data_IF_406199580180
#
_entry.id   IF_406199580180
#
_cell.length_a   1.000
_cell.length_b   1.000
_cell.length_c   1.000
_cell.angle_alpha   90.00
_cell.angle_beta   90.00
_cell.angle_gamma   90.00
#
_symmetry.space_group_name_H-M   'P 1'
#
loop_
_entity.id
_entity.type
_entity.pdbx_description
1 polymer ?
#
# COMPACT_ATOMS: atom_id res chain seq x y z
N UNK A 1 -0.83 23.29 10.53
CA UNK A 1 -1.64 22.45 10.60
C UNK A 1 -1.32 21.32 11.46
N UNK A 2 -1.86 21.01 12.62
CA UNK A 2 -1.49 19.77 13.57
C UNK A 2 -1.90 18.55 13.21
N UNK A 3 -0.95 17.90 12.90
CA UNK A 3 -1.65 16.30 11.97
C UNK A 3 -1.49 15.37 13.24
N UNK A 4 -2.57 14.57 12.97
CA UNK A 4 -2.93 13.33 14.25
C UNK A 4 -1.75 12.17 13.96
N UNK A 5 -1.46 11.85 14.99
CA UNK A 5 -0.15 10.50 14.60
C UNK A 5 -1.11 9.41 15.02
N UNK A 6 -1.02 8.46 14.28
CA UNK A 6 -1.38 7.54 13.94
C UNK A 6 -0.78 5.94 14.32
N UNK A 7 -0.83 4.74 14.55
CA UNK A 7 -0.11 3.71 15.19
C UNK A 7 0.28 2.94 13.51
N UNK A 8 0.15 3.27 12.52
CA UNK A 8 0.22 2.78 11.17
C UNK A 8 1.46 3.96 11.24
N UNK A 9 2.00 5.16 11.62
CA UNK A 9 2.93 6.14 10.96
C UNK A 9 4.30 5.61 11.00
N UNK A 10 5.16 5.71 9.87
CA UNK A 10 6.80 5.69 10.38
C UNK A 10 7.55 6.30 11.54
N UNK A 11 8.38 5.47 12.20
CA UNK A 11 9.10 6.24 13.38
C UNK A 11 10.29 7.13 12.39
N UNK A 12 10.61 7.88 12.78
CA UNK A 12 12.12 8.62 12.41
C UNK A 12 13.16 7.79 12.18
N UNK A 13 13.21 6.89 12.12
CA UNK A 13 14.27 5.98 11.91
C UNK A 13 14.05 5.27 10.76
N UNK A 14 12.76 4.62 10.47
CA UNK A 14 12.32 3.83 9.31
C UNK A 14 12.19 4.91 8.15
N UNK A 15 11.98 6.61 8.58
CA UNK A 15 12.28 7.19 7.50
C UNK A 15 13.27 7.70 7.18
N UNK A 16 14.33 7.52 7.98
CA UNK A 16 15.68 7.94 7.37
C UNK A 16 15.86 6.96 6.69
N UNK A 17 15.38 5.30 6.88
CA UNK A 17 16.06 4.45 6.34
C UNK A 17 15.45 4.45 4.42
N UNK A 18 14.01 4.73 4.39
CA UNK A 18 13.66 5.34 3.67
C UNK A 18 13.21 6.00 2.62
N UNK A 19 14.00 6.97 2.81
CA UNK A 19 14.04 8.75 2.20
C UNK A 19 14.78 8.48 1.29
N UNK A 20 15.76 7.67 1.33
CA UNK A 20 17.38 8.02 0.19
C UNK A 20 16.41 7.01 -0.71
N UNK A 21 15.92 6.05 -0.87
CA UNK A 21 15.11 5.04 -1.80
C UNK A 21 13.58 5.63 -2.57
N UNK A 22 13.34 6.74 -2.25
CA UNK A 22 12.49 7.55 -2.71
C UNK A 22 13.05 8.63 -4.16
N UNK A 23 12.95 7.92 -5.36
CA UNK A 23 13.33 8.83 -6.61
C UNK A 23 12.93 10.61 -6.69
N UNK A 24 14.08 10.80 -6.98
CA UNK A 24 14.11 12.39 -6.93
C UNK A 24 12.85 13.05 -7.96
N UNK A 25 12.40 14.34 -7.36
CA UNK A 25 11.21 14.93 -8.15
C UNK A 25 12.19 15.21 -9.55
N UNK A 26 11.11 15.44 -10.43
CA UNK A 26 11.96 15.54 -11.76
C UNK A 26 12.27 16.92 -11.95
N UNK A 27 13.37 17.26 -12.46
CA UNK A 27 13.86 18.59 -12.95
C UNK A 27 13.08 19.43 -14.04
N UNK A 28 12.75 20.71 -13.46
CA UNK A 28 11.86 21.73 -14.20
C UNK A 28 10.10 21.57 -13.61
N UNK A 29 10.03 20.77 -12.80
CA UNK A 29 8.27 20.80 -12.34
C UNK A 29 8.09 22.08 -11.37
N UNK A 30 6.99 22.01 -10.78
CA UNK A 30 6.42 22.73 -9.52
C UNK A 30 7.61 22.23 -8.54
N UNK A 31 8.15 22.71 -7.81
CA UNK A 31 8.77 22.01 -6.33
C UNK A 31 7.53 21.12 -5.93
N UNK A 32 7.57 20.18 -5.22
CA UNK A 32 6.40 19.57 -4.47
C UNK A 32 6.19 20.23 -3.27
N UNK A 33 5.34 21.00 -2.64
CA UNK A 33 4.86 21.67 -1.76
C UNK A 33 4.47 20.81 -0.65
N UNK A 34 4.22 19.26 -0.79
CA UNK A 34 4.10 17.92 0.43
C UNK A 34 5.09 17.48 1.04
N UNK A 35 5.06 17.77 2.30
CA UNK A 35 6.15 16.45 2.92
C UNK A 35 6.06 14.97 2.20
N UNK A 36 7.12 14.56 1.80
CA UNK A 36 7.07 13.00 1.51
C UNK A 36 7.20 12.35 2.47
N UNK A 37 7.21 12.57 4.05
CA UNK A 37 7.11 11.78 5.02
C UNK A 37 5.26 11.62 5.37
N UNK A 38 4.81 12.57 5.00
CA UNK A 38 3.11 12.59 4.82
C UNK A 38 2.61 11.86 3.96
N UNK A 39 2.92 11.79 2.74
CA UNK A 39 2.55 11.42 1.51
C UNK A 39 2.84 9.62 2.09
N UNK A 40 3.83 9.11 2.54
CA UNK A 40 4.14 7.94 2.94
C UNK A 40 3.62 7.28 4.41
N UNK A 41 3.15 8.14 5.26
CA UNK A 41 2.12 7.97 6.34
C UNK A 41 1.03 7.54 5.66
N UNK A 42 0.52 8.45 5.08
CA UNK A 42 -0.79 8.26 4.35
C UNK A 42 -0.86 7.42 3.61
N UNK A 43 -0.33 6.37 2.71
CA UNK A 43 -0.05 5.34 2.08
C UNK A 43 0.07 4.16 3.02
N UNK A 44 0.94 3.91 3.93
CA UNK A 44 0.96 2.87 4.82
C UNK A 44 -0.24 2.87 5.83
N UNK A 45 -0.97 3.79 6.01
CA UNK A 45 -2.36 4.16 6.59
C UNK A 45 -3.50 3.38 5.79
N UNK A 46 -3.31 3.82 4.46
CA UNK A 46 -4.38 3.10 3.65
C UNK A 46 -3.94 1.02 2.93
N UNK A 47 -2.76 1.18 3.02
CA UNK A 47 -2.24 -0.19 2.71
C UNK A 47 -2.69 -0.90 4.31
N UNK A 48 -2.55 -0.72 5.59
CA UNK A 48 -2.51 -1.15 6.78
C UNK A 48 -3.71 -1.27 7.32
N UNK A 49 -4.74 -0.11 6.50
CA UNK A 49 -6.51 -0.31 7.52
C UNK A 49 -7.36 -0.77 5.88
N UNK A 50 -6.46 -1.22 4.87
CA UNK A 50 -7.38 -1.51 3.58
C UNK A 50 -8.93 -0.43 3.27
N UNK A 51 -8.19 0.63 3.39
CA UNK A 51 -9.84 1.68 4.03
C UNK A 51 -10.04 2.16 1.95
N UNK A 52 -10.89 2.64 1.69
CA UNK A 52 -11.13 3.40 0.26
C UNK A 52 -10.33 4.69 0.33
N UNK A 53 -9.53 5.01 -0.85
CA UNK A 53 -8.78 5.94 -0.70
C UNK A 53 -9.59 7.86 -0.31
N UNK A 54 -10.93 7.22 -0.82
CA UNK A 54 -11.76 8.58 -0.30
C UNK A 54 -12.28 8.59 1.62
N UNK A 55 -12.26 7.65 2.33
CA UNK A 55 -12.26 7.32 3.11
C UNK A 55 -10.88 7.95 4.04
N UNK A 56 -9.56 8.33 3.11
CA UNK A 56 -8.37 8.18 4.21
C UNK A 56 -8.65 9.58 5.23
N UNK A 57 -8.31 9.95 6.16
CA UNK A 57 -8.25 10.93 7.15
C UNK A 57 -8.07 12.12 6.68
N UNK A 58 -8.66 13.22 7.04
CA UNK A 58 -8.63 14.52 5.97
C UNK A 58 -7.63 15.68 6.61
N UNK A 59 -6.47 14.88 7.64
CA UNK A 59 -5.63 15.28 8.14
C UNK A 59 -4.61 15.28 7.62
N UNK A 60 -4.05 13.97 6.67
CA UNK A 60 -3.66 13.58 5.35
C UNK A 60 -3.48 14.48 4.38
N UNK A 61 -2.20 14.50 3.56
CA UNK A 61 -2.09 15.21 2.63
C UNK A 61 -3.12 14.89 1.04
N UNK A 62 -3.83 15.80 0.41
CA UNK A 62 -4.89 15.76 -0.24
C UNK A 62 -4.48 14.48 -0.89
N UNK A 63 -5.75 13.76 -1.06
CA UNK A 63 -5.95 11.97 -1.49
C UNK A 63 -5.46 11.95 -2.70
N UNK A 64 -5.73 12.97 -3.43
CA UNK A 64 -5.31 12.86 -5.08
C UNK A 64 -3.66 12.87 -5.29
N UNK A 65 -3.33 13.67 -4.19
CA UNK A 65 -1.90 13.60 -4.32
C UNK A 65 -1.17 12.68 -4.27
N UNK A 66 -1.58 11.98 -3.25
CA UNK A 66 -1.30 10.70 -2.39
C UNK A 66 -1.57 9.10 -2.94
N UNK A 67 -2.64 9.23 -4.06
CA UNK A 67 -2.96 8.26 -4.82
C UNK A 67 -2.11 8.75 -6.31
N UNK A 68 -1.60 9.67 -6.54
CA UNK A 68 -0.94 10.12 -7.95
C UNK A 68 0.32 9.83 -7.38
N UNK A 69 1.50 9.61 -7.06
CA UNK A 69 2.40 9.23 -5.73
C UNK A 69 2.50 7.89 -5.37
N UNK A 70 1.28 7.08 -4.77
CA UNK A 70 1.18 6.02 -4.84
C UNK A 70 1.56 4.81 -6.16
N UNK A 71 0.49 5.38 -6.76
CA UNK A 71 0.49 4.99 -8.77
C UNK A 71 1.96 5.06 -9.60
N UNK A 72 2.35 6.49 -8.81
CA UNK A 72 3.90 6.46 -9.93
C UNK A 72 5.13 5.72 -9.21
N UNK A 73 4.80 6.02 -8.18
CA UNK A 73 6.17 4.58 -7.25
C UNK A 73 6.28 3.36 -7.15
N UNK A 74 4.43 3.03 -7.65
CA UNK A 74 4.17 1.51 -8.00
C UNK A 74 4.37 1.15 -9.57
N UNK A 75 4.64 1.92 -10.52
CA UNK A 75 5.42 1.90 -11.81
C UNK A 75 6.57 1.73 -12.06
N UNK A 76 7.31 2.61 -10.48
CA UNK A 76 8.27 2.63 -10.54
C UNK A 76 9.58 1.07 -9.50
N UNK A 77 8.72 0.31 -9.16
CA UNK A 77 9.26 -0.60 -8.22
C UNK A 77 9.31 0.27 -7.10
N UNK A 78 9.69 1.24 -6.42
CA UNK A 78 9.77 1.55 -5.43
C UNK A 78 9.01 1.10 -4.26
N UNK A 79 7.78 0.33 -4.19
CA UNK A 79 6.93 -0.38 -3.02
C UNK A 79 7.72 -1.63 -2.81
N UNK A 80 8.26 -2.39 -3.50
CA UNK A 80 9.02 -3.70 -3.83
C UNK A 80 10.03 -3.19 -2.82
N UNK A 81 10.92 -2.22 -3.46
CA UNK A 81 12.32 -1.77 -2.14
C UNK A 81 12.39 -1.22 -0.79
N UNK A 82 10.82 -1.15 -0.41
CA UNK A 82 10.44 -0.44 0.68
C UNK A 82 10.14 -1.89 1.55
N UNK A 83 9.33 -2.74 1.03
CA UNK A 83 9.25 -3.76 1.82
C UNK A 83 10.22 -4.86 1.82
N UNK A 84 11.17 -4.66 0.38
CA UNK A 84 12.42 -5.63 0.27
C UNK A 84 13.31 -5.21 1.99
N UNK A 85 13.41 -3.70 1.83
CA UNK A 85 14.42 -3.25 2.74
C UNK A 85 14.03 -3.50 4.57
N UNK A 86 12.59 -2.74 4.59
CA UNK A 86 12.17 -3.28 5.56
C UNK A 86 11.65 -4.73 6.36
N UNK A 87 11.60 -5.23 5.39
CA UNK A 87 11.48 -6.96 5.53
C UNK A 87 12.56 -7.45 5.82
N UNK A 88 13.67 -7.16 5.50
CA UNK A 88 15.16 -7.43 5.24
C UNK A 88 15.29 -7.40 7.04
N UNK A 89 14.90 -6.09 7.31
CA UNK A 89 15.36 -5.50 8.67
C UNK A 89 14.90 -6.34 10.05
N UNK A 90 13.78 -6.24 10.02
CA UNK A 90 12.58 -7.52 10.72
C UNK A 90 13.43 -8.81 10.45
N UNK A 91 13.58 -9.21 9.27
CA UNK A 91 14.11 -11.01 9.38
C UNK A 91 15.69 -10.71 10.05
N UNK A 92 16.67 -9.97 9.97
CA UNK A 92 17.92 -9.57 10.22
C UNK A 92 17.73 -9.54 11.80
N UNK A 93 17.12 -8.87 12.41
CA UNK A 93 16.71 -9.12 14.45
C UNK A 93 16.23 -10.50 14.38
N UNK A 94 15.52 -11.22 13.79
CA UNK A 94 15.05 -12.16 14.03
C UNK A 94 15.81 -13.41 13.94
N UNK A 95 17.07 -13.52 13.03
CA UNK A 95 17.96 -14.11 13.28
C UNK A 95 17.76 -15.21 11.69
N UNK A 96 17.09 -14.19 11.13
CA UNK A 96 16.82 -15.15 9.78
C UNK A 96 17.28 -14.22 8.54
N UNK A 97 17.50 -14.96 7.24
CA UNK A 97 18.32 -14.63 6.13
C UNK A 97 17.56 -13.47 5.59
N UNK A 98 17.80 -12.39 5.45
CA UNK A 98 17.66 -11.39 5.11
C UNK A 98 16.69 -11.67 3.50
N UNK A 99 17.17 -12.18 3.09
CA UNK A 99 15.78 -12.94 1.48
C UNK A 99 14.93 -13.82 2.14
N UNK A 100 13.77 -13.97 1.98
CA UNK A 100 12.45 -14.81 1.92
C UNK A 100 13.56 -16.20 0.96
N UNK A 101 13.95 -17.47 0.85
CA UNK A 101 13.50 -18.56 0.03
C UNK A 101 12.91 -18.81 -0.46
N UNK A 102 12.80 -18.70 -2.01
CA UNK A 102 11.58 -18.24 -3.22
C UNK A 102 10.57 -19.11 -3.28
N UNK A 103 10.67 -20.75 -2.62
CA UNK A 103 9.74 -21.54 -1.83
C UNK A 103 8.56 -21.44 -1.71
N UNK A 104 8.16 -19.94 -0.87
CA UNK A 104 7.28 -18.83 -0.33
C UNK A 104 6.27 -18.90 -1.02
N UNK A 105 5.76 -18.94 -2.21
CA UNK A 105 4.43 -18.48 -3.11
C UNK A 105 2.92 -18.82 -2.35
N UNK A 106 3.21 -17.87 -1.35
CA UNK A 106 1.57 -18.41 -1.30
C UNK A 106 0.22 -17.54 -1.63
N UNK A 107 -0.19 -18.46 -2.65
CA UNK A 107 -0.92 -18.37 -2.88
C UNK A 107 -2.34 -18.92 -2.61
N UNK A 108 -2.82 -18.42 -1.24
CA UNK A 108 -3.81 -18.40 -0.56
C UNK A 108 -5.25 -18.51 -1.90
N UNK A 109 -5.59 -18.99 -2.04
CA UNK A 109 -6.42 -19.46 -2.95
C UNK A 109 -7.60 -19.17 -1.82
N UNK A 110 -8.49 -18.82 -1.86
CA UNK A 110 -9.63 -18.22 -1.24
C UNK A 110 -11.01 -19.64 -1.78
N UNK A 111 -11.17 -20.27 -0.93
CA UNK A 111 -12.09 -20.83 -1.38
C UNK A 111 -13.72 -20.38 -1.47
N UNK A 112 -13.93 -19.63 -2.65
CA UNK A 112 -14.92 -19.80 -2.86
C UNK A 112 -16.33 -20.62 -2.90
N UNK A 113 -16.74 -21.01 -1.81
CA UNK A 113 -18.11 -21.67 -1.33
C UNK A 113 -19.19 -21.10 -2.74
N UNK A 114 -19.13 -22.32 -3.68
CA UNK A 114 -20.32 -22.67 -5.10
C UNK A 114 -21.53 -22.45 -4.19
N UNK A 115 -22.12 -21.18 -3.72
CA UNK A 115 -23.69 -21.19 -4.00
C UNK A 115 -24.38 -21.76 -5.08
N UNK A 116 -24.56 -23.11 -5.39
CA UNK A 116 -25.37 -23.47 -6.78
C UNK A 116 -26.95 -22.57 -6.21
N UNK A 117 -26.65 -21.58 -7.45
CA UNK A 117 -28.12 -21.16 -7.43
C UNK A 117 -28.96 -21.66 -8.34
N UNK A 118 -30.25 -22.29 -7.76
CA UNK A 118 -31.09 -23.54 -8.47
C UNK A 118 -32.22 -22.35 -9.37
N UNK A 119 -31.85 -22.70 -10.35
CA UNK A 119 -32.24 -22.07 -11.90
C UNK A 119 -33.53 -22.39 -11.84
N UNK A 120 -34.60 -21.97 -11.30
CA UNK A 120 -35.94 -22.79 -11.74
C UNK A 120 -36.54 -22.45 -12.93
N UNK A 121 -36.08 -22.90 -13.97
CA UNK A 121 -37.15 -23.16 -15.35
C UNK A 121 -38.55 -22.96 -14.80
N UNK A 122 -39.23 -22.21 -15.09
CA UNK A 122 -40.61 -22.14 -15.07
C UNK A 122 -40.84 -22.32 -16.98
N UNK A 123 -41.47 -23.18 -17.25
CA UNK A 123 -42.04 -24.02 -18.22
C UNK A 123 -43.13 -23.09 -19.02
N UNK A 124 -43.10 -22.57 -20.12
CA UNK A 124 -43.66 -21.84 -21.68
C UNK A 124 -45.32 -22.05 -21.19
N UNK A 125 -46.04 -20.83 -21.17
CA UNK A 125 -47.57 -20.79 -21.63
C UNK A 125 -47.79 -19.91 -22.65
N UNK A 126 -47.63 -20.72 -23.87
CA UNK A 126 -48.06 -20.43 -24.90
C UNK A 126 -49.30 -19.12 -24.48
N UNK A 127 -49.65 -18.07 -25.31
CA UNK A 127 -51.04 -17.87 -26.48
C UNK A 127 -50.80 -16.88 -27.53
#
# INVERSE_FOLDING_TARGET
MERKSYPTDLTDMDWEILAPLIPPAKEGGHPPTTDMGEICNAIYFHLKTGCQWNMLPGDFPPRSTVYSYYRKWQGQGVWEKFNHTLGGQVRSKLGKSTQPIALAADSQSVNTDQKKGMCMVLTDVKR
#
